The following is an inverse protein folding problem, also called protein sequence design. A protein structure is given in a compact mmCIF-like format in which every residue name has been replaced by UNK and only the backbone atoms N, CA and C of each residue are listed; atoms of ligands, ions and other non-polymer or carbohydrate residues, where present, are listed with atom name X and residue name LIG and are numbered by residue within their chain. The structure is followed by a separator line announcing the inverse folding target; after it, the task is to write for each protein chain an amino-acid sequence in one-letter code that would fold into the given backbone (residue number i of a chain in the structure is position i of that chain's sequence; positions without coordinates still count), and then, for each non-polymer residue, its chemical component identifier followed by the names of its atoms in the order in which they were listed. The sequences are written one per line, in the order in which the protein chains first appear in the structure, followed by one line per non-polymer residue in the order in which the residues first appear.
data_IF_050282457751
#
_entry.id   IF_050282457751
#
_cell.length_a   1.000
_cell.length_b   1.000
_cell.length_c   1.000
_cell.angle_alpha   90.00
_cell.angle_beta   90.00
_cell.angle_gamma   90.00
#
_symmetry.space_group_name_H-M   'P 1'
#
loop_
_entity.id
_entity.type
_entity.pdbx_description
1 polymer ?
#
# COMPACT_ATOMS: atom_id res chain seq x y z
N UNK A 1 52.92 -17.88 -3.62
CA UNK A 1 52.22 -17.34 -5.10
C UNK A 1 51.25 -18.11 -5.27
N UNK A 2 49.81 -17.89 -5.44
CA UNK A 2 49.38 -16.21 -4.97
C UNK A 2 47.97 -16.24 -6.01
N UNK A 3 46.83 -16.69 -5.27
CA UNK A 3 45.67 -16.31 -5.85
C UNK A 3 44.59 -16.29 -5.17
N UNK A 4 44.41 -14.91 -4.23
CA UNK A 4 43.27 -15.28 -2.89
C UNK A 4 41.99 -14.94 -4.27
N UNK A 5 41.21 -15.82 -4.16
CA UNK A 5 40.29 -15.92 -4.88
C UNK A 5 39.48 -15.55 -3.94
N UNK A 6 38.91 -13.59 -3.66
CA UNK A 6 38.28 -13.11 -2.47
C UNK A 6 36.78 -13.52 -3.55
N UNK A 7 36.36 -14.70 -3.73
CA UNK A 7 35.24 -14.92 -4.18
C UNK A 7 33.85 -14.08 -3.61
N UNK A 8 33.82 -12.49 -4.17
CA UNK A 8 32.25 -11.98 -3.20
C UNK A 8 31.18 -12.45 -3.79
N UNK A 9 30.62 -13.35 -2.56
CA UNK A 9 29.60 -13.91 -2.36
C UNK A 9 28.74 -12.92 -1.85
N UNK A 10 27.97 -12.71 -2.69
CA UNK A 10 27.40 -11.24 -1.77
C UNK A 10 26.74 -11.81 -0.65
N UNK A 11 27.05 -10.78 0.56
CA UNK A 11 26.50 -10.33 1.33
C UNK A 11 25.00 -9.99 0.87
N UNK A 12 24.08 -11.14 1.46
CA UNK A 12 22.80 -11.36 1.57
C UNK A 12 22.39 -9.95 2.15
N UNK A 13 22.20 -9.17 2.83
CA UNK A 13 21.92 -7.77 3.41
C UNK A 13 20.46 -7.23 2.41
N UNK A 14 19.28 -8.08 2.62
CA UNK A 14 17.85 -7.76 2.22
C UNK A 14 17.16 -8.09 3.30
N UNK A 15 18.10 -7.20 4.31
CA UNK A 15 17.83 -6.87 5.43
C UNK A 15 17.38 -5.14 5.00
N UNK A 16 16.41 -4.54 3.87
CA UNK A 16 15.64 -3.37 3.63
C UNK A 16 14.82 -3.49 2.18
N UNK A 17 13.74 -3.07 2.57
CA UNK A 17 12.81 -2.45 1.09
C UNK A 17 11.97 -3.72 0.57
N UNK A 18 10.99 -4.08 1.86
CA UNK A 18 9.62 -4.35 1.13
C UNK A 18 9.34 -3.34 0.59
N UNK A 19 9.76 -2.58 -0.09
CA UNK A 19 9.19 -1.32 -0.90
C UNK A 19 8.87 -2.06 -1.86
N UNK A 20 8.41 -2.63 -2.18
CA UNK A 20 7.79 -3.61 -3.61
C UNK A 20 8.03 -2.62 -5.09
N UNK A 21 8.51 -2.85 -5.51
CA UNK A 21 8.89 -2.17 -6.58
C UNK A 21 7.36 -1.83 -7.40
N UNK A 22 6.82 -0.56 -7.00
CA UNK A 22 5.73 0.05 -7.41
C UNK A 22 6.13 1.17 -8.41
N UNK A 23 7.29 0.53 -9.32
CA UNK A 23 7.76 1.51 -10.68
C UNK A 23 7.01 1.57 -11.10
N UNK A 24 6.00 -0.24 -11.89
CA UNK A 24 5.56 -0.18 -12.92
C UNK A 24 3.93 0.74 -12.42
N UNK A 25 3.89 1.67 -13.11
CA UNK A 25 2.20 2.54 -13.12
C UNK A 25 1.16 1.91 -13.14
N UNK A 26 0.89 0.85 -12.61
CA UNK A 26 -0.42 0.30 -12.22
C UNK A 26 -0.95 0.57 -10.62
N UNK A 27 -0.57 1.35 -10.26
CA UNK A 27 -1.60 1.99 -9.43
C UNK A 27 -2.13 2.43 -10.11
N UNK A 28 -3.37 3.08 -9.25
CA UNK A 28 -4.75 3.57 -9.74
C UNK A 28 -4.65 4.54 -8.34
N UNK A 29 -4.77 5.60 -8.19
CA UNK A 29 -4.95 6.77 -7.09
C UNK A 29 -6.84 6.05 -6.92
N UNK A 30 -6.94 5.75 -5.39
CA UNK A 30 -8.14 5.56 -5.09
C UNK A 30 -8.80 6.70 -4.73
N UNK A 31 -9.81 7.17 -5.94
CA UNK A 31 -10.73 8.61 -5.81
C UNK A 31 -11.46 8.06 -4.35
N UNK A 32 -12.30 8.97 -3.77
CA UNK A 32 -13.76 8.70 -2.91
C UNK A 32 -14.63 8.65 -3.78
N UNK A 33 -15.03 9.09 -4.78
CA UNK A 33 -15.94 8.47 -5.40
C UNK A 33 -15.58 7.12 -6.13
N UNK A 34 -14.64 6.24 -6.44
CA UNK A 34 -14.47 5.40 -6.44
C UNK A 34 -14.70 4.20 -5.46
N UNK A 35 -14.08 4.65 -4.58
CA UNK A 35 -14.45 3.54 -3.09
C UNK A 35 -15.94 3.68 -3.21
N UNK A 36 -16.80 4.69 -3.11
CA UNK A 36 -18.05 4.90 -2.79
C UNK A 36 -18.93 3.81 -3.96
N UNK A 37 -18.63 4.17 -5.27
CA UNK A 37 -18.89 3.15 -6.09
C UNK A 37 -18.58 1.85 -6.05
N UNK A 38 -18.03 1.58 -5.36
CA UNK A 38 -17.14 0.12 -4.79
C UNK A 38 -18.27 -0.38 -3.24
N UNK A 39 -19.14 0.41 -2.75
CA UNK A 39 -19.52 0.38 -1.87
C UNK A 39 -18.47 0.80 -0.44
N UNK A 40 -16.99 1.11 -0.48
CA UNK A 40 -16.50 1.17 0.74
C UNK A 40 -16.61 2.69 0.68
N UNK A 41 -16.72 2.61 2.60
CA UNK A 41 -16.12 4.22 2.69
C UNK A 41 -14.84 4.66 2.58
N UNK A 42 -14.78 5.80 2.33
CA UNK A 42 -13.04 5.99 2.00
C UNK A 42 -12.20 6.60 3.30
N UNK A 43 -13.59 6.90 4.45
CA UNK A 43 -12.92 7.34 6.06
C UNK A 43 -13.03 6.52 6.70
N UNK A 44 -13.65 5.14 6.66
CA UNK A 44 -14.03 4.24 7.59
C UNK A 44 -12.48 3.24 6.94
N UNK A 45 -12.61 2.83 5.42
CA UNK A 45 -11.19 2.17 5.19
C UNK A 45 -10.24 3.05 5.57
N UNK A 46 -9.71 4.09 5.62
CA UNK A 46 -8.15 4.42 6.42
C UNK A 46 -8.37 4.40 8.06
N UNK A 47 -9.39 4.39 8.46
CA UNK A 47 -9.34 4.03 9.99
C UNK A 47 -8.73 2.76 10.62
N UNK A 48 -9.25 1.67 9.21
CA UNK A 48 -8.94 0.49 9.07
C UNK A 48 -7.95 0.14 8.75
N UNK A 49 -7.05 0.96 7.94
CA UNK A 49 -5.68 0.95 7.59
C UNK A 49 -4.62 1.37 8.57
N UNK A 50 -5.45 2.69 9.35
CA UNK A 50 -3.68 3.45 10.15
C UNK A 50 -4.68 3.30 11.59
N UNK A 51 -5.63 3.07 12.12
CA UNK A 51 -6.28 2.83 13.12
C UNK A 51 -6.71 4.38 13.33
N UNK A 52 -7.91 4.11 14.45
CA UNK A 52 -8.98 5.45 14.49
C UNK A 52 -8.28 6.87 14.81
N UNK A 53 -6.51 6.50 15.04
CA UNK A 53 -6.03 7.54 16.48
C UNK A 53 -5.43 8.30 15.35
N UNK A 54 -4.71 8.20 14.32
CA UNK A 54 -3.81 8.47 13.22
C UNK A 54 -4.67 9.74 12.27
N UNK A 55 -4.51 10.69 11.90
CA UNK A 55 -4.09 11.60 10.89
C UNK A 55 -4.53 11.23 9.42
N UNK A 56 -5.71 11.12 9.39
CA UNK A 56 -6.45 10.07 7.95
C UNK A 56 -6.31 10.74 6.70
N UNK A 57 -6.35 12.19 6.67
CA UNK A 57 -5.84 13.38 5.80
C UNK A 57 -4.66 13.04 5.12
N UNK A 58 -3.56 12.59 5.57
CA UNK A 58 -2.30 12.66 4.80
C UNK A 58 -2.03 11.75 4.41
N UNK A 59 -3.10 11.02 4.18
CA UNK A 59 -2.71 9.73 3.45
C UNK A 59 -3.65 9.38 2.17
N UNK A 60 -3.40 9.24 0.93
CA UNK A 60 -4.08 8.87 -0.22
C UNK A 60 -3.82 7.40 -0.34
N UNK A 61 -5.03 6.43 -0.53
CA UNK A 61 -5.26 5.57 -1.46
C UNK A 61 -5.01 5.24 -2.70
N UNK A 62 -3.78 4.01 -2.42
CA UNK A 62 -3.83 3.40 -4.14
C UNK A 62 -4.01 1.70 -4.06
N UNK A 63 -4.62 1.83 -5.07
CA UNK A 63 -4.68 0.34 -5.48
C UNK A 63 -3.75 0.09 -6.59
N UNK A 64 -3.15 -1.49 -6.44
CA UNK A 64 -2.41 -2.12 -7.50
C UNK A 64 -3.82 -2.70 -8.19
N UNK A 65 -3.85 -2.69 -9.96
CA UNK A 65 -4.59 -3.10 -10.80
C UNK A 65 -4.12 -4.39 -10.91
N UNK A 66 -3.63 -5.31 -10.88
CA UNK A 66 -2.90 -6.54 -11.15
C UNK A 66 -3.74 -7.36 -9.48
N UNK A 67 -3.31 -6.84 -8.90
CA UNK A 67 -2.98 -7.41 -7.58
C UNK A 67 -4.08 -7.49 -6.66
N UNK A 68 -4.85 -6.01 -6.88
CA UNK A 68 -6.00 -5.46 -6.10
C UNK A 68 -5.70 -4.99 -4.57
N UNK A 69 -4.39 -4.97 -4.77
CA UNK A 69 -4.25 -4.53 -3.33
C UNK A 69 -3.80 -3.37 -3.24
N UNK A 70 -3.95 -2.66 -1.43
CA UNK A 70 -4.12 -1.27 -1.53
C UNK A 70 -2.97 -0.83 -0.96
N UNK A 71 -2.38 -0.10 -0.78
CA UNK A 71 -1.35 0.79 -0.79
C UNK A 71 -1.69 2.49 -0.20
N UNK A 72 -0.79 2.68 0.68
CA UNK A 72 -0.97 4.47 1.33
C UNK A 72 -0.10 5.16 0.30
N UNK A 73 -0.37 6.05 0.05
CA UNK A 73 0.72 7.08 -0.68
C UNK A 73 0.62 8.31 0.35
N UNK A 74 1.73 8.65 1.33
CA UNK A 74 2.32 9.65 2.18
C UNK A 74 1.73 10.96 1.16
N UNK A 75 2.11 12.21 1.89
CA UNK A 75 1.78 13.64 1.67
C UNK A 75 3.43 13.91 0.96
N UNK A 76 4.01 12.93 1.19
CA UNK A 76 6.17 13.24 0.92
C UNK A 76 6.47 11.84 -0.15
N UNK A 77 5.02 11.59 -0.42
CA UNK A 77 5.36 10.63 -2.08
C UNK A 77 5.51 8.99 -1.30
N UNK A 78 5.92 8.97 -0.16
CA UNK A 78 6.06 7.03 0.32
C UNK A 78 4.89 6.38 0.28
N UNK A 79 5.14 5.39 -0.61
CA UNK A 79 4.11 4.55 -0.78
C UNK A 79 4.47 3.59 -0.19
N UNK A 80 3.72 2.54 1.11
CA UNK A 80 3.35 1.85 2.57
C UNK A 80 2.52 1.35 1.40
N UNK A 81 3.21 -0.70 1.65
CA UNK A 81 1.96 -1.46 1.20
C UNK A 81 0.80 -1.39 2.32
N UNK A 82 -0.01 -2.32 2.11
CA UNK A 82 -0.94 -2.48 3.47
C UNK A 82 -1.26 -3.87 2.93
N UNK A 83 -1.69 -4.28 4.00
CA UNK A 83 -2.15 -5.98 4.21
C UNK A 83 -3.59 -6.23 3.30
N UNK A 84 -4.11 -5.30 3.77
CA UNK A 84 -5.75 -5.31 3.14
C UNK A 84 -5.80 -5.04 2.36
N UNK A 85 -6.33 -6.01 1.34
CA UNK A 85 -7.05 -5.70 -0.52
C UNK A 85 -7.83 -4.91 -0.53
N UNK A 86 -8.35 -4.46 -1.82
CA UNK A 86 -9.84 -3.56 -2.16
C UNK A 86 -11.11 -4.00 -1.49
N UNK A 87 -10.77 -6.15 -1.92
CA UNK A 87 -12.26 -6.73 -1.21
C UNK A 87 -12.80 -6.78 0.10
N UNK A 88 -11.52 -6.69 0.76
CA UNK A 88 -11.46 -7.06 2.16
C UNK A 88 -11.70 -5.58 3.20
N UNK A 89 -11.21 -4.48 1.74
CA UNK A 89 -11.71 -3.27 3.02
C UNK A 89 -13.31 -2.90 2.66
N UNK A 90 -13.79 -3.19 1.46
CA UNK A 90 -15.48 -3.48 1.60
C UNK A 90 -15.88 -4.18 2.76
N UNK A 91 -15.39 -5.39 3.19
CA UNK A 91 -16.00 -5.72 4.59
C UNK A 91 -16.10 -5.31 5.84
N UNK A 92 -14.54 -5.03 5.79
CA UNK A 92 -14.29 -4.13 7.00
C UNK A 92 -15.00 -2.40 7.32
N UNK A 93 -14.79 -1.77 5.69
CA UNK A 93 -15.36 -0.73 5.81
C UNK A 93 -16.43 -0.40 4.39
N UNK A 94 -17.41 -1.06 4.84
CA UNK A 94 -19.14 -0.61 3.88
C UNK A 94 -19.44 0.68 4.00
N UNK A 95 -19.46 1.54 2.97
CA UNK A 95 -20.49 2.38 3.03
C UNK A 95 -21.52 2.36 3.43
N UNK A 96 -21.82 3.12 4.63
CA UNK A 96 -22.71 3.05 5.24
C UNK A 96 -23.83 4.37 4.66
N UNK A 97 -24.64 3.68 3.44
CA UNK A 97 -25.55 4.34 2.46
C UNK A 97 -26.65 4.45 3.77
N UNK A 98 -26.71 5.17 4.95
CA UNK A 98 -28.00 5.77 5.82
C UNK A 98 -28.69 6.46 4.74
#
# INVERSE_FOLDING_TARGET
MGAVIIGAQAVTTKGRSAVTDIRNGNLRKLKDKYLKDLGIDAHAAKEVLNGTNKRNARFDLMVDKKSGQVFQKTKDGTIIPSDYSLDELKDYAPIDRK
#
